data_IF_330252248395
#
_entry.id   IF_330252248395
#
_cell.length_a   1.000
_cell.length_b   1.000
_cell.length_c   1.000
_cell.angle_alpha   90.00
_cell.angle_beta   90.00
_cell.angle_gamma   90.00
#
_symmetry.space_group_name_H-M   'P 1'
#
loop_
_entity.id
_entity.type
_entity.pdbx_description
1 polymer ?
#
# COMPACT_ATOMS: atom_id res chain seq x y z
N UNK A 1 -16.26 5.75 4.41
CA UNK A 1 -16.94 5.95 2.98
C UNK A 1 -15.70 5.05 2.32
N UNK A 2 -16.46 3.94 1.59
CA UNK A 2 -15.31 3.33 0.69
C UNK A 2 -15.08 4.32 -0.57
N UNK A 3 -13.54 3.44 -0.73
CA UNK A 3 -13.07 4.28 -1.56
C UNK A 3 -11.79 3.61 -2.54
N UNK A 4 -11.79 3.55 -3.85
CA UNK A 4 -11.11 2.59 -4.44
C UNK A 4 -10.12 3.26 -4.84
N UNK A 5 -9.02 2.46 -5.20
CA UNK A 5 -7.20 2.69 -5.32
C UNK A 5 -7.48 2.54 -6.86
N UNK A 6 -5.99 3.15 -7.11
CA UNK A 6 -5.54 2.92 -8.49
C UNK A 6 -3.80 2.89 -8.05
N UNK A 7 -2.65 2.13 -8.78
CA UNK A 7 -1.80 2.58 -8.79
C UNK A 7 -0.70 2.92 -9.47
N UNK A 8 -0.29 3.75 -9.98
CA UNK A 8 0.48 3.83 -11.46
C UNK A 8 1.97 4.33 -11.65
N UNK A 9 2.71 3.45 -12.61
CA UNK A 9 4.07 3.46 -12.14
C UNK A 9 4.75 4.04 -13.47
N UNK A 10 5.67 5.28 -13.29
CA UNK A 10 6.24 5.74 -14.63
C UNK A 10 7.22 5.23 -14.23
N UNK A 11 7.58 4.20 -15.38
CA UNK A 11 9.04 3.55 -15.22
C UNK A 11 10.22 4.37 -15.82
N UNK A 12 9.71 4.93 -16.90
CA UNK A 12 10.54 6.17 -17.92
C UNK A 12 11.08 7.51 -16.88
N UNK A 13 10.42 7.75 -16.48
CA UNK A 13 10.29 8.83 -15.08
C UNK A 13 12.21 9.32 -14.78
N UNK A 14 12.32 10.70 -14.75
CA UNK A 14 13.61 11.11 -14.23
C UNK A 14 13.09 11.40 -12.65
N UNK A 15 14.73 11.29 -11.80
CA UNK A 15 14.10 11.98 -10.55
C UNK A 15 13.35 13.29 -10.58
N UNK A 16 13.52 14.39 -11.41
CA UNK A 16 13.20 15.65 -11.61
C UNK A 16 11.13 15.74 -12.27
N UNK A 17 11.03 14.27 -12.94
CA UNK A 17 9.80 14.04 -13.05
C UNK A 17 8.74 14.30 -12.17
N UNK A 18 8.87 14.12 -10.70
CA UNK A 18 8.20 14.51 -9.75
C UNK A 18 7.46 16.01 -9.67
N UNK A 19 8.71 16.80 -9.41
CA UNK A 19 9.13 18.16 -9.79
C UNK A 19 8.13 18.31 -10.50
N UNK A 20 8.40 18.39 -11.90
CA UNK A 20 7.39 18.70 -12.93
C UNK A 20 5.82 18.23 -13.02
N UNK A 21 5.41 17.35 -12.03
CA UNK A 21 4.40 16.66 -11.77
C UNK A 21 4.02 17.84 -10.79
N UNK A 22 4.38 17.99 -9.76
CA UNK A 22 3.87 18.93 -8.59
C UNK A 22 3.60 20.25 -8.91
N UNK A 23 4.53 20.44 -10.09
CA UNK A 23 4.17 22.17 -10.60
C UNK A 23 2.86 21.79 -11.28
N UNK A 24 2.90 21.43 -12.15
CA UNK A 24 1.27 20.98 -12.99
C UNK A 24 0.63 20.66 -12.47
N UNK A 25 0.18 20.36 -11.08
CA UNK A 25 -0.72 19.64 -10.39
C UNK A 25 -0.82 20.91 -9.68
N UNK A 26 -0.31 21.37 -8.95
CA UNK A 26 -0.41 22.91 -8.26
C UNK A 26 -1.03 24.01 -9.16
N UNK A 27 -1.50 23.98 -10.53
CA UNK A 27 -1.97 25.05 -10.77
C UNK A 27 -3.71 24.24 -11.03
N UNK A 28 -3.89 22.92 -10.66
CA UNK A 28 -5.36 22.73 -10.25
C UNK A 28 -5.82 22.84 -8.71
N UNK A 29 -5.26 24.06 -7.66
CA UNK A 29 -5.01 24.85 -6.49
C UNK A 29 -5.76 23.07 -5.71
N UNK A 30 -4.87 22.54 -5.71
CA UNK A 30 -5.00 21.06 -4.92
C UNK A 30 -4.75 21.69 -3.65
N UNK A 31 -5.48 21.29 -2.30
CA UNK A 31 -5.15 21.01 -0.81
C UNK A 31 -3.93 20.14 -0.53
N UNK A 32 -2.60 20.73 -0.45
CA UNK A 32 -1.63 20.02 0.39
C UNK A 32 -1.62 19.32 1.71
N UNK A 33 -1.59 18.01 1.83
CA UNK A 33 -1.77 17.49 3.32
C UNK A 33 -0.78 16.90 3.51
N UNK A 34 0.54 17.40 2.69
CA UNK A 34 1.92 17.32 3.30
C UNK A 34 2.88 16.12 2.76
N UNK A 35 3.58 15.80 3.31
CA UNK A 35 4.81 14.93 2.62
C UNK A 35 4.45 13.17 3.14
N UNK A 36 4.78 12.30 2.26
CA UNK A 36 4.79 11.25 2.72
C UNK A 36 5.66 10.28 1.98
N UNK A 37 6.13 8.93 2.77
CA UNK A 37 7.26 7.97 2.40
C UNK A 37 6.60 6.53 2.11
N UNK A 38 7.05 5.60 1.59
CA UNK A 38 6.61 3.74 1.80
C UNK A 38 7.54 3.21 1.93
N UNK A 39 7.16 1.73 2.71
CA UNK A 39 8.39 0.90 2.68
C UNK A 39 7.37 -0.41 2.06
N UNK A 40 7.96 -0.89 0.77
CA UNK A 40 7.46 -2.03 0.26
C UNK A 40 8.12 -3.24 0.38
N UNK A 41 8.47 -4.29 1.06
CA UNK A 41 9.27 -5.86 1.67
C UNK A 41 8.48 -6.11 0.65
N UNK A 42 9.18 -7.59 0.08
CA UNK A 42 8.86 -8.38 -0.46
C UNK A 42 9.63 -9.85 0.03
N UNK A 43 8.78 -10.76 0.92
CA UNK A 43 9.08 -11.58 1.30
C UNK A 43 9.06 -13.26 0.77
N UNK A 44 9.73 -13.70 0.21
CA UNK A 44 9.85 -15.47 -0.10
C UNK A 44 9.67 -16.32 1.09
N UNK A 45 8.63 -17.62 1.19
CA UNK A 45 8.68 -18.56 2.50
C UNK A 45 10.09 -19.52 1.98
N UNK A 46 10.49 -19.90 3.18
CA UNK A 46 11.66 -21.03 3.19
C UNK A 46 10.85 -22.22 2.71
N UNK A 47 11.74 -22.52 1.88
CA UNK A 47 11.23 -24.09 0.93
C UNK A 47 11.20 -24.97 1.75
N UNK A 48 11.89 -25.08 3.33
CA UNK A 48 12.10 -26.71 3.97
C UNK A 48 11.41 -25.74 5.33
N UNK A 49 10.59 -25.03 5.21
CA UNK A 49 9.67 -24.62 6.24
C UNK A 49 8.24 -25.32 5.56
N UNK A 50 8.48 -26.82 5.97
CA UNK A 50 7.41 -27.45 5.22
C UNK A 50 6.28 -27.78 5.90
N UNK A 51 4.73 -27.91 5.89
CA UNK A 51 3.67 -28.08 7.15
C UNK A 51 3.85 -29.51 7.62
N UNK A 52 3.60 -29.89 8.49
CA UNK A 52 3.79 -31.33 9.12
C UNK A 52 3.05 -32.04 8.59
N UNK A 53 2.06 -32.06 7.77
CA UNK A 53 1.41 -32.74 6.78
C UNK A 53 1.68 -33.43 5.64
N UNK A 54 3.03 -32.56 5.16
CA UNK A 54 3.49 -32.79 3.87
C UNK A 54 4.97 -33.39 4.06
N UNK A 55 5.90 -33.14 5.48
CA UNK A 55 7.10 -33.40 5.44
C UNK A 55 7.42 -34.85 5.59
N UNK A 56 6.72 -36.00 5.76
CA UNK A 56 7.03 -37.27 5.03
C UNK A 56 7.14 -37.10 3.65
N UNK A 57 6.45 -36.63 2.78
CA UNK A 57 6.25 -36.77 1.51
C UNK A 57 6.87 -35.78 0.81
N UNK A 58 7.92 -34.78 1.05
CA UNK A 58 8.66 -33.40 0.49
C UNK A 58 9.41 -33.26 1.11
N UNK A 59 10.96 -33.16 0.48
CA UNK A 59 11.67 -32.51 0.91
C UNK A 59 11.71 -30.90 1.21
N UNK A 60 10.52 -30.22 0.03
CA UNK A 60 10.86 -28.93 0.20
C UNK A 60 9.19 -28.13 -0.01
N UNK A 61 8.90 -27.23 0.19
CA UNK A 61 7.72 -26.73 -0.15
C UNK A 61 7.29 -27.05 -1.26
N UNK A 62 5.96 -27.37 -1.99
CA UNK A 62 5.80 -27.66 -3.26
C UNK A 62 5.39 -26.46 -3.71
N UNK A 63 5.53 -25.29 -3.34
CA UNK A 63 5.46 -23.80 -4.01
C UNK A 63 5.55 -22.61 -3.55
N UNK A 64 6.61 -21.86 -4.25
CA UNK A 64 7.17 -20.75 -3.50
C UNK A 64 5.94 -20.07 -3.14
N UNK A 65 5.95 -19.17 -2.27
CA UNK A 65 4.60 -18.05 -1.86
C UNK A 65 5.16 -16.92 -1.16
N UNK A 66 4.66 -15.89 -1.96
CA UNK A 66 5.15 -14.69 -1.32
C UNK A 66 4.11 -14.03 -0.67
N UNK A 67 5.19 -13.02 0.30
CA UNK A 67 4.23 -12.16 1.55
C UNK A 67 4.73 -10.67 0.75
N UNK A 68 4.30 -10.05 0.68
CA UNK A 68 4.11 -8.54 0.54
C UNK A 68 3.66 -7.73 1.56
N UNK A 69 4.77 -6.69 2.13
CA UNK A 69 4.10 -5.73 3.28
C UNK A 69 4.20 -4.42 3.00
N UNK A 70 2.95 -3.29 2.42
CA UNK A 70 3.07 -2.39 2.55
C UNK A 70 3.34 -1.30 3.84
N UNK A 71 3.80 -0.51 3.89
CA UNK A 71 4.00 0.22 4.87
C UNK A 71 3.97 1.80 4.73
N UNK A 72 2.73 2.46 4.48
CA UNK A 72 3.13 3.98 3.59
C UNK A 72 2.68 4.67 5.46
N UNK A 73 3.56 5.66 5.42
CA UNK A 73 3.48 6.61 5.88
C UNK A 73 2.19 7.34 7.07
N UNK A 74 1.54 7.65 5.57
CA UNK A 74 -0.39 8.67 6.19
C UNK A 74 -1.11 7.30 6.84
N UNK A 75 -0.32 6.25 6.83
CA UNK A 75 -1.37 5.06 7.03
C UNK A 75 -0.22 5.04 8.73
N UNK A 76 -0.52 5.29 9.70
CA UNK A 76 0.47 5.86 11.11
C UNK A 76 0.89 4.36 11.83
N UNK A 77 1.77 4.21 11.47
CA UNK A 77 2.31 2.67 12.55
C UNK A 77 0.96 1.46 12.00
N UNK A 78 0.70 1.82 10.72
CA UNK A 78 -0.18 0.09 10.03
C UNK A 78 0.95 -0.44 8.94
N UNK A 79 1.14 -1.41 8.80
CA UNK A 79 0.74 -2.51 7.84
C UNK A 79 0.32 -3.05 7.04
N UNK A 80 0.02 -2.83 5.97
CA UNK A 80 -0.74 -3.79 5.33
C UNK A 80 0.23 -5.32 4.32
N UNK A 81 -0.86 -6.18 4.63
CA UNK A 81 -0.19 -7.42 3.97
C UNK A 81 -0.76 -8.06 3.13
N UNK A 82 -0.18 -9.16 2.11
CA UNK A 82 -0.65 -9.48 1.40
C UNK A 82 -0.03 -10.48 1.15
N UNK A 83 -0.48 -11.96 0.99
CA UNK A 83 0.06 -13.31 0.52
C UNK A 83 -0.12 -13.89 -0.66
N UNK A 84 0.28 -14.13 -1.50
CA UNK A 84 0.05 -14.62 -2.70
C UNK A 84 -0.82 -13.97 -3.62
N UNK A 85 -0.87 -12.97 -3.23
CA UNK A 85 -2.43 -11.95 -4.23
C UNK A 85 -3.84 -12.51 -3.51
N UNK A 86 -3.39 -13.15 -2.58
CA UNK A 86 -5.06 -13.67 -2.38
C UNK A 86 -5.54 -13.45 -1.06
N UNK A 87 -4.95 -13.29 -0.10
CA UNK A 87 -5.24 -12.78 1.15
C UNK A 87 -4.51 -12.02 1.50
N UNK A 88 -5.31 -10.69 2.70
CA UNK A 88 -4.69 -9.72 2.63
C UNK A 88 -5.04 -9.50 4.21
N UNK A 89 -4.36 -8.61 5.44
CA UNK A 89 -4.14 -8.68 6.44
C UNK A 89 -3.75 -7.50 6.94
N UNK A 90 -4.40 -6.00 7.52
CA UNK A 90 -3.99 -4.92 8.38
C UNK A 90 -3.54 -5.01 9.56
N UNK A 91 -2.15 -4.96 10.24
CA UNK A 91 -1.73 -4.86 11.36
C UNK A 91 -1.27 -3.46 11.26
N UNK A 92 -2.45 -2.77 13.15
CA UNK A 92 -1.96 -1.81 13.92
C UNK A 92 -1.37 -1.84 14.87
N UNK A 93 -0.29 -0.80 15.11
CA UNK A 93 0.48 -0.48 16.67
C UNK A 93 0.01 0.27 17.41
N UNK A 94 -0.68 1.50 16.52
CA UNK A 94 -0.95 2.52 17.08
C UNK A 94 -2.77 1.94 18.12
N UNK A 95 -2.78 2.87 19.12
CA UNK A 95 -4.04 2.58 20.30
C UNK A 95 -4.91 3.86 19.80
N UNK A 96 -6.03 3.15 19.66
CA UNK A 96 -7.56 4.49 19.62
C UNK A 96 -7.52 6.07 20.45
N UNK A 97 -7.07 5.39 21.70
CA UNK A 97 -6.61 6.52 22.60
C UNK A 97 -5.56 7.58 22.07
N UNK A 98 -4.43 7.11 21.77
CA UNK A 98 -3.53 8.16 20.74
C UNK A 98 -3.82 8.79 19.71
N UNK A 99 -4.65 7.87 18.82
CA UNK A 99 -5.36 8.90 17.47
C UNK A 99 -5.81 9.67 18.51
N UNK A 100 -7.17 9.47 18.83
CA UNK A 100 -8.26 10.68 19.16
C UNK A 100 -7.36 12.00 19.74
N UNK A 101 -6.39 11.74 20.51
CA UNK A 101 -5.75 12.75 21.59
C UNK A 101 -4.97 13.68 20.57
N UNK A 102 -4.20 12.84 19.30
CA UNK A 102 -3.74 13.33 18.11
C UNK A 102 -4.48 14.17 16.69
N UNK A 103 -5.81 13.87 17.29
CA UNK A 103 -6.98 13.90 16.52
C UNK A 103 -6.73 13.29 14.88
N UNK A 104 -6.28 12.50 15.05
CA UNK A 104 -5.84 11.66 13.55
C UNK A 104 -7.47 10.53 13.43
N UNK A 105 -7.77 10.25 12.14
CA UNK A 105 -8.95 9.04 12.14
C UNK A 105 -8.30 7.50 12.85
N UNK A 106 -9.37 6.80 13.85
CA UNK A 106 -8.99 5.90 14.54
C UNK A 106 -9.18 4.60 13.72
N UNK A 107 -9.79 4.96 12.21
CA UNK A 107 -10.23 3.34 11.26
C UNK A 107 -9.23 2.36 11.57
N UNK A 108 -7.75 2.22 11.34
CA UNK A 108 -6.54 1.38 11.71
C UNK A 108 -5.89 1.49 13.38
N UNK A 109 -6.93 1.31 14.21
CA UNK A 109 -6.32 1.50 15.77
C UNK A 109 -6.85 0.32 16.28
N UNK A 110 -5.99 -0.33 17.10
CA UNK A 110 -5.90 -1.05 18.51
C UNK A 110 -7.21 -0.57 19.62
N UNK A 111 -8.36 -1.15 19.62
CA UNK A 111 -9.16 -0.99 20.44
C UNK A 111 -8.95 -0.16 22.02
N UNK A 112 -9.67 0.60 22.32
CA UNK A 112 -8.79 0.86 24.36
C UNK A 112 -8.95 -0.16 24.76
N UNK A 113 -10.44 -0.99 24.75
CA UNK A 113 -10.39 -2.10 25.23
C UNK A 113 -9.32 -3.34 25.66
N UNK A 114 -8.55 -3.27 24.70
CA UNK A 114 -7.95 -4.24 24.38
C UNK A 114 -5.91 -3.79 25.41
N UNK A 115 -6.14 -2.62 25.39
CA UNK A 115 -4.97 -1.79 26.37
C UNK A 115 -5.93 -1.73 27.74
N UNK A 116 -6.87 -1.76 28.24
CA UNK A 116 -7.45 -1.30 29.33
C UNK A 116 -7.37 -2.93 30.19
N UNK A 117 -7.83 -4.08 29.67
CA UNK A 117 -7.79 -5.53 29.67
C UNK A 117 -5.96 -5.99 29.69
N UNK A 118 -5.59 -5.01 29.73
CA UNK A 118 -3.86 -5.61 29.48
C UNK A 118 -3.54 -6.70 28.30
N UNK A 119 -4.18 -6.74 27.14
CA UNK A 119 -3.85 -7.53 26.19
C UNK A 119 -2.72 -6.80 24.95
N UNK A 120 -3.19 -5.27 25.31
CA UNK A 120 -1.56 -4.74 24.52
C UNK A 120 -1.04 -4.00 25.00
N UNK A 121 0.09 -3.20 25.50
CA UNK A 121 0.90 -2.69 25.88
C UNK A 121 1.39 -1.37 24.98
N UNK A 122 0.93 -1.08 23.87
CA UNK A 122 1.08 -0.05 23.16
C UNK A 122 2.46 0.00 22.32
N UNK A 123 3.28 -0.73 23.09
CA UNK A 123 4.51 -0.86 22.53
C UNK A 123 5.01 -2.38 21.49
N UNK A 124 4.27 -2.02 20.62
CA UNK A 124 4.29 -3.28 19.47
C UNK A 124 5.23 -2.59 18.59
N UNK A 125 6.28 -3.90 18.15
CA UNK A 125 7.14 -3.58 16.82
C UNK A 125 6.23 -3.86 15.74
N UNK A 126 6.47 -3.26 14.74
CA UNK A 126 5.85 -2.76 13.19
C UNK A 126 5.87 -4.39 12.79
N UNK A 127 4.86 -5.13 11.89
CA UNK A 127 4.54 -6.51 11.66
C UNK A 127 5.67 -6.43 10.80
N UNK A 128 6.41 -6.21 9.86
CA UNK A 128 7.16 -6.17 8.94
C UNK A 128 8.23 -6.56 9.71
N UNK A 129 8.57 -5.46 10.80
CA UNK A 129 9.96 -5.73 11.55
C UNK A 129 9.85 -7.16 12.14
N UNK A 130 8.65 -7.29 12.74
CA UNK A 130 8.66 -8.62 13.41
C UNK A 130 8.84 -9.52 12.67
N UNK A 131 8.08 -9.50 11.25
CA UNK A 131 8.60 -10.78 10.53
C UNK A 131 10.19 -10.95 10.33
N UNK A 132 10.87 -9.95 9.83
CA UNK A 132 12.06 -9.78 9.38
C UNK A 132 12.76 -10.19 10.67
N UNK A 133 12.43 -10.56 12.15
CA UNK A 133 13.51 -10.19 13.17
C UNK A 133 13.19 -11.58 13.94
N UNK A 134 11.56 -12.39 13.92
CA UNK A 134 11.56 -13.63 14.10
C UNK A 134 10.68 -14.45 13.77
N UNK A 135 10.43 -14.60 12.37
CA UNK A 135 9.74 -15.18 11.40
C UNK A 135 10.67 -15.76 10.44
N UNK A 136 12.51 -15.58 10.79
CA UNK A 136 13.42 -15.98 9.47
C UNK A 136 13.28 -17.15 9.04
N UNK A 137 12.95 -17.68 10.01
CA UNK A 137 13.18 -19.52 9.61
C UNK A 137 11.93 -19.51 8.51
N UNK A 138 10.65 -18.72 8.71
CA UNK A 138 9.61 -18.97 7.69
C UNK A 138 9.72 -18.23 6.48
N UNK A 139 10.01 -16.96 6.59
CA UNK A 139 10.12 -15.88 5.64
C UNK A 139 11.71 -15.15 5.40
N UNK A 140 12.01 -14.99 3.96
CA UNK A 140 13.15 -14.48 4.13
C UNK A 140 13.21 -13.40 3.17
N UNK A 141 13.69 -11.72 3.68
CA UNK A 141 13.14 -10.67 2.69
C UNK A 141 13.86 -10.79 1.40
N UNK A 142 13.45 -10.76 0.33
CA UNK A 142 14.30 -10.64 -0.89
C UNK A 142 14.44 -9.23 -1.23
N UNK A 143 13.33 -8.18 -1.25
CA UNK A 143 13.15 -7.58 -1.79
C UNK A 143 12.63 -6.32 -0.79
N UNK A 144 13.66 -4.89 -0.80
CA UNK A 144 13.13 -4.08 -0.38
C UNK A 144 13.00 -2.94 -1.06
N UNK A 145 11.47 -2.06 -1.35
CA UNK A 145 11.61 -1.22 -2.08
C UNK A 145 10.99 0.48 -1.44
N UNK A 146 11.59 0.91 -1.68
CA UNK A 146 11.12 2.32 -0.70
C UNK A 146 10.81 3.90 -1.26
N UNK A 147 9.62 4.23 -1.34
CA UNK A 147 9.24 5.50 -1.70
C UNK A 147 9.55 6.48 -1.01
N UNK A 148 10.08 7.68 -1.69
CA UNK A 148 10.69 9.02 -0.09
C UNK A 148 10.20 10.46 -1.98
N UNK A 149 10.48 10.97 -0.78
CA UNK A 149 10.23 12.80 -1.30
C UNK A 149 8.71 13.07 -2.05
N UNK A 150 7.78 11.52 -1.40
CA UNK A 150 6.41 11.85 -1.69
C UNK A 150 5.57 12.96 -1.43
N UNK A 151 4.53 13.86 -1.99
CA UNK A 151 3.38 14.43 -1.24
C UNK A 151 2.09 14.39 -2.10
N UNK A 152 1.12 14.42 -1.10
CA UNK A 152 -0.05 13.86 -1.18
C UNK A 152 -0.95 15.10 -1.01
N UNK A 153 -1.78 15.33 -2.36
CA UNK A 153 -2.43 16.40 -2.83
C UNK A 153 -4.26 15.65 -2.68
N UNK A 154 -4.85 16.43 -1.83
CA UNK A 154 -6.71 16.35 -2.11
C UNK A 154 -7.01 17.93 -3.29
N UNK A 155 -8.37 16.57 -4.18
CA UNK A 155 -8.49 17.64 -5.55
C UNK A 155 -10.33 17.74 -4.94
N UNK A 156 -11.17 18.10 -5.53
CA UNK A 156 -12.01 17.77 -5.59
C UNK A 156 -13.47 17.99 -4.28
N UNK A 157 -12.57 18.68 -3.29
CA UNK A 157 -13.36 18.82 -1.77
C UNK A 157 -13.12 17.39 -1.43
N UNK A 158 -12.21 16.74 -1.38
CA UNK A 158 -12.15 15.53 -0.49
C UNK A 158 -12.39 14.02 -1.54
N UNK A 159 -13.19 14.30 -2.80
CA UNK A 159 -13.74 13.12 -3.59
C UNK A 159 -12.21 12.46 -4.11
N UNK A 160 -11.23 12.99 -4.40
CA UNK A 160 -10.01 12.51 -4.97
C UNK A 160 -8.74 13.23 -4.28
N UNK A 161 -7.67 12.07 -4.35
CA UNK A 161 -6.63 12.34 -3.20
C UNK A 161 -5.32 11.30 -4.16
N UNK A 162 -4.41 12.27 -4.32
CA UNK A 162 -3.33 11.64 -5.57
C UNK A 162 -2.08 11.79 -4.61
N UNK A 163 -1.49 10.72 -4.70
CA UNK A 163 -0.27 10.75 -3.79
C UNK A 163 1.18 10.39 -4.73
N UNK A 164 1.53 10.83 -4.89
CA UNK A 164 3.34 10.25 -5.55
C UNK A 164 4.01 10.69 -4.82
N UNK A 165 5.12 9.70 -5.51
CA UNK A 165 6.24 9.37 -4.50
C UNK A 165 7.58 8.66 -5.70
N UNK A 166 8.80 8.99 -5.29
CA UNK A 166 10.05 8.57 -6.08
C UNK A 166 10.22 7.06 -5.59
N UNK A 167 10.47 5.99 -6.48
CA UNK A 167 10.39 4.46 -6.18
C UNK A 167 12.31 4.24 -6.01
N UNK A 168 12.77 3.48 -5.32
CA UNK A 168 13.88 3.28 -4.93
C UNK A 168 13.88 1.56 -5.10
N UNK A 169 15.12 0.69 -5.24
CA UNK A 169 15.25 -0.73 -5.48
C UNK A 169 16.60 -0.70 -4.90
N UNK A 170 16.68 -0.86 -3.79
CA UNK A 170 18.19 -0.91 -3.33
C UNK A 170 19.05 -0.06 -3.57
N UNK A 171 18.41 1.70 -3.35
CA UNK A 171 18.98 2.95 -3.62
C UNK A 171 19.05 3.11 -4.84
N UNK A 172 18.68 2.61 -5.97
CA UNK A 172 18.44 3.04 -7.39
C UNK A 172 17.52 3.06 -7.78
N UNK A 173 16.99 4.72 -8.16
CA UNK A 173 15.82 4.75 -8.80
C UNK A 173 15.06 3.93 -9.89
N UNK A 174 13.91 3.73 -9.67
CA UNK A 174 12.97 3.05 -10.33
C UNK A 174 12.16 3.59 -11.34
N UNK A 175 11.82 4.66 -10.79
CA UNK A 175 10.62 5.73 -11.46
C UNK A 175 10.01 6.31 -10.42
N UNK A 176 8.90 6.91 -11.17
CA UNK A 176 8.09 7.76 -10.83
C UNK A 176 6.56 6.75 -9.68
N UNK A 177 5.92 7.13 -8.96
CA UNK A 177 4.71 6.15 -8.28
C UNK A 177 3.35 7.52 -8.19
N UNK A 178 2.57 6.70 -8.87
CA UNK A 178 1.35 7.89 -8.20
C UNK A 178 0.26 7.07 -8.17
N UNK A 179 -0.51 6.97 -6.40
CA UNK A 179 -1.44 6.15 -6.13
C UNK A 179 -2.52 7.26 -6.15
N UNK A 180 -3.45 6.81 -6.45
CA UNK A 180 -4.86 7.66 -6.84
C UNK A 180 -5.59 6.68 -6.24
N UNK A 181 -6.61 7.72 -4.75
CA UNK A 181 -7.62 7.46 -4.22
C UNK A 181 -8.81 8.09 -4.46
N UNK A 182 -9.87 7.36 -5.07
CA UNK A 182 -11.27 8.02 -5.21
C UNK A 182 -12.02 7.51 -4.17
N UNK A 183 -13.15 8.58 -4.04
CA UNK A 183 -14.79 8.14 -3.31
C UNK A 183 -15.39 8.13 -4.44
N UNK A 184 -16.06 7.10 -3.58
CA UNK A 184 -17.63 6.43 -4.30
C UNK A 184 -18.38 7.40 -5.11
N UNK A 185 -18.86 8.72 -4.81
CA UNK A 185 -19.14 9.81 -5.40
C UNK A 185 -18.94 9.97 -6.64
N UNK A 186 -17.43 9.02 -7.27
CA UNK A 186 -16.52 9.26 -8.41
C UNK A 186 -17.02 8.28 -9.44
N UNK A 187 -17.58 6.90 -8.70
CA UNK A 187 -17.56 5.76 -9.49
C UNK A 187 -18.73 5.16 -9.20
N UNK A 188 -19.15 4.27 -10.14
CA UNK A 188 -19.97 3.41 -9.40
C UNK A 188 -18.96 1.78 -9.27
N UNK A 189 -19.47 2.02 -8.23
CA UNK A 189 -18.96 0.69 -7.27
C UNK A 189 -18.90 -1.03 -8.08
N UNK A 190 -20.33 -0.99 -8.78
CA UNK A 190 -21.02 -1.95 -8.95
C UNK A 190 -20.36 -2.33 -10.95
N UNK A 191 -19.89 -1.03 -10.95
CA UNK A 191 -18.91 -1.66 -12.27
C UNK A 191 -18.11 -1.61 -12.19
N UNK A 192 -17.21 -3.17 -11.57
CA UNK A 192 -15.89 -2.97 -10.99
C UNK A 192 -15.14 -2.74 -13.00
N UNK A 193 -15.68 -3.29 -13.83
CA UNK A 193 -15.28 -3.16 -15.56
C UNK A 193 -15.01 -1.60 -15.60
N UNK A 194 -15.55 -0.67 -15.36
CA UNK A 194 -15.61 0.91 -15.53
C UNK A 194 -14.35 1.24 -15.31
N UNK A 195 -13.67 0.83 -13.82
CA UNK A 195 -12.58 1.96 -12.80
C UNK A 195 -11.92 1.94 -13.64
N UNK A 196 -10.39 0.79 -14.28
CA UNK A 196 -9.75 1.54 -15.20
C UNK A 196 -10.34 2.47 -16.10
N UNK A 197 -11.55 3.08 -16.55
CA UNK A 197 -12.02 4.19 -17.70
C UNK A 197 -12.16 5.06 -17.02
N UNK A 198 -12.44 5.02 -15.64
CA UNK A 198 -12.66 6.27 -14.61
C UNK A 198 -11.21 6.82 -14.56
N UNK A 199 -10.47 6.18 -13.69
CA UNK A 199 -8.87 5.95 -13.45
C UNK A 199 -8.51 6.70 -14.74
N UNK A 200 -8.71 6.50 -16.12
CA UNK A 200 -7.68 6.86 -17.33
C UNK A 200 -7.89 8.32 -17.65
N UNK A 201 -9.80 8.21 -17.25
CA UNK A 201 -10.03 10.13 -17.37
C UNK A 201 -9.29 10.80 -16.61
N UNK A 202 -9.22 10.37 -15.36
CA UNK A 202 -8.10 10.86 -14.26
C UNK A 202 -7.09 11.27 -14.50
N UNK A 203 -6.50 10.48 -15.27
CA UNK A 203 -4.51 10.48 -16.05
C UNK A 203 -4.84 11.57 -16.71
N UNK A 204 -6.18 11.58 -17.93
CA UNK A 204 -5.59 12.47 -19.16
C UNK A 204 -6.44 13.63 -18.60
N UNK A 205 -6.96 14.10 -17.68
CA UNK A 205 -7.86 15.06 -17.40
C UNK A 205 -6.62 16.45 -16.53
N UNK A 206 -6.18 15.34 -15.61
CA UNK A 206 -4.70 15.30 -14.85
C UNK A 206 -3.73 15.73 -15.49
N UNK A 207 -3.15 15.16 -16.62
CA UNK A 207 -1.89 15.30 -17.61
C UNK A 207 -1.24 14.26 -17.12
N UNK A 208 -1.60 13.15 -16.45
CA UNK A 208 -0.39 12.44 -15.84
C UNK A 208 0.54 11.65 -16.95
N UNK A 209 2.12 11.57 -16.28
CA UNK A 209 3.07 10.90 -17.30
C UNK A 209 2.74 9.37 -17.63
N UNK A 210 2.75 9.08 -18.68
CA UNK A 210 2.99 7.56 -19.19
C UNK A 210 3.06 6.84 -18.50
N UNK A 211 2.52 5.94 -18.21
CA UNK A 211 2.82 4.37 -17.30
C UNK A 211 1.98 3.53 -17.18
N UNK A 212 2.45 2.66 -16.44
CA UNK A 212 1.74 1.06 -16.31
C UNK A 212 0.58 1.20 -14.83
N UNK A 213 -0.68 1.24 -15.39
CA UNK A 213 -1.93 1.77 -14.44
C UNK A 213 -2.15 0.13 -14.00
N UNK A 214 -2.29 0.16 -13.10
CA UNK A 214 -2.93 -0.99 -11.43
C UNK A 214 -4.26 -0.44 -11.30
N UNK A 215 -5.16 -1.07 -11.34
CA UNK A 215 -6.51 -0.66 -10.38
C UNK A 215 -7.00 -2.34 -10.15
N UNK A 216 -6.46 -3.30 -9.79
CA UNK A 216 -7.08 -4.54 -9.25
C UNK A 216 -7.35 -4.59 -8.37
N UNK A 217 -8.60 -5.35 -8.08
CA UNK A 217 -9.13 -5.33 -6.24
C UNK A 217 -8.71 -7.11 -6.20
N UNK A 218 -8.76 -7.61 -5.00
CA UNK A 218 -9.14 -8.38 -4.70
C UNK A 218 -10.02 -9.77 -4.29
N UNK A 219 -10.91 -8.71 -4.64
CA UNK A 219 -12.28 -9.60 -4.44
C UNK A 219 -13.62 -8.21 -5.07
N UNK A 220 -14.13 -8.51 -6.10
CA UNK A 220 -15.25 -7.66 -6.72
C UNK A 220 -16.10 -7.65 -6.00
N UNK A 221 -16.74 -8.63 -4.96
CA UNK A 221 -17.69 -8.38 -4.50
C UNK A 221 -17.57 -7.88 -2.88
N UNK A 222 -16.65 -7.72 -2.50
CA UNK A 222 -16.40 -7.32 -1.11
C UNK A 222 -14.80 -6.05 -0.97
N UNK A 223 -15.13 -5.22 -1.68
CA UNK A 223 -14.31 -4.09 -2.00
C UNK A 223 -13.19 -4.03 -0.52
N UNK A 224 -11.79 -3.84 -0.50
CA UNK A 224 -11.72 -3.64 0.42
C UNK A 224 -9.81 -2.58 0.43
N UNK A 225 -10.05 -1.78 0.50
CA UNK A 225 -9.30 -0.40 0.18
C UNK A 225 -7.77 -0.94 0.78
N UNK A 226 -7.52 -1.30 1.64
CA UNK A 226 -6.02 -2.27 2.00
C UNK A 226 -5.39 -2.76 1.46
N UNK A 227 -6.44 -4.18 0.97
CA UNK A 227 -5.93 -5.13 0.58
C UNK A 227 -5.49 -4.68 -1.04
N UNK A 228 -6.54 -3.98 -1.48
CA UNK A 228 -6.66 -3.90 -2.75
C UNK A 228 -5.54 -3.04 -3.39
N UNK A 229 -4.89 -1.86 -2.34
CA UNK A 229 -3.81 -0.98 -2.43
C UNK A 229 -2.47 -2.09 -2.31
N UNK A 230 -2.43 -2.82 -1.26
CA UNK A 230 -1.60 -4.09 -1.46
C UNK A 230 -1.32 -4.58 -2.99
N UNK A 231 -2.50 -5.09 -3.19
CA UNK A 231 -2.37 -5.87 -4.17
C UNK A 231 -1.76 -5.36 -5.39
N UNK A 232 -2.05 -4.28 -5.62
CA UNK A 232 -1.86 -3.05 -6.89
C UNK A 232 -0.27 -2.58 -6.75
N UNK A 233 -0.32 -2.63 -5.39
CA UNK A 233 1.46 -2.60 -5.09
C UNK A 233 2.30 -3.40 -5.82
N UNK A 234 1.97 -4.89 -5.19
CA UNK A 234 2.54 -6.25 -5.26
C UNK A 234 2.61 -6.26 -7.05
N UNK A 235 1.62 -5.97 -7.83
CA UNK A 235 1.61 -6.19 -9.31
C UNK A 235 2.43 -5.12 -9.96
N UNK A 236 2.25 -3.84 -9.87
CA UNK A 236 3.06 -2.85 -10.49
C UNK A 236 4.84 -2.63 -9.62
N UNK A 237 4.98 -2.72 -8.56
CA UNK A 237 6.45 -3.31 -8.49
C UNK A 237 7.44 -4.74 -8.26
N UNK A 238 6.38 -5.09 -8.81
CA UNK A 238 7.28 -6.47 -9.61
C UNK A 238 8.00 -6.39 -10.62
N UNK A 239 9.61 -5.89 -9.94
CA UNK A 239 10.80 -5.87 -11.00
C UNK A 239 11.60 -6.98 -11.39
#
# INVERSE_FOLDING_TARGET
MNMVTAVLLVQKANLETITQFHDQISNELPTAKGKWNFNFKIFRNNQYSIPQELVNTHEQAPESKFLFTLSPSYLRDSTITLINGKSAGVFTNSIEEELSELGHPSDLSIPNDHLRRGATTGLNDKFDTFIGAKLQSLWTQRQLIKGDGGQIYELENGNLCIRTSNVFLHGNFRGLLIQIEMSNSLCDINNHNGFKEHFNKIVEKYGFPEGSLCCDVLDNKNLDKYGDLCLQYSKILNF
#
